data_IF_633184132898
#
_entry.id   IF_633184132898
#
_cell.length_a   1.000
_cell.length_b   1.000
_cell.length_c   1.000
_cell.angle_alpha   90.00
_cell.angle_beta   90.00
_cell.angle_gamma   90.00
#
_symmetry.space_group_name_H-M   'P 1'
#
loop_
_entity.id
_entity.type
_entity.pdbx_description
1 polymer ?
#
# COMPACT_ATOMS: atom_id res chain seq x y z
N UNK A 1 -37.90 8.59 -26.92
CA UNK A 1 -38.66 7.87 -26.24
C UNK A 1 -37.22 6.69 -25.56
N UNK A 2 -37.34 6.80 -23.94
CA UNK A 2 -36.51 6.46 -23.74
C UNK A 2 -36.97 4.94 -23.20
N UNK A 3 -36.26 4.00 -23.97
CA UNK A 3 -36.71 2.30 -23.94
C UNK A 3 -36.56 1.82 -22.65
N UNK A 4 -37.49 2.10 -21.17
CA UNK A 4 -37.47 1.45 -20.28
C UNK A 4 -37.06 0.03 -20.47
N UNK A 5 -35.83 -0.41 -19.67
CA UNK A 5 -35.03 -2.30 -19.76
C UNK A 5 -36.62 -2.81 -18.76
N UNK A 6 -37.42 -3.71 -19.42
CA UNK A 6 -38.32 -4.70 -18.64
C UNK A 6 -37.85 -5.05 -17.49
N UNK A 7 -36.80 -5.54 -17.17
CA UNK A 7 -36.14 -5.79 -16.09
C UNK A 7 -35.43 -5.23 -15.31
N UNK A 8 -36.05 -3.66 -15.23
CA UNK A 8 -35.80 -3.08 -13.80
C UNK A 8 -36.00 -3.02 -12.66
N UNK A 9 -36.00 -3.21 -11.47
CA UNK A 9 -36.99 -3.67 -10.49
C UNK A 9 -37.13 -4.70 -10.01
N UNK A 10 -36.96 -5.85 -11.04
CA UNK A 10 -37.30 -7.32 -11.27
C UNK A 10 -36.04 -7.86 -9.95
N UNK A 11 -36.59 -8.94 -8.94
CA UNK A 11 -35.77 -9.29 -8.00
C UNK A 11 -35.42 -11.08 -8.40
N UNK A 12 -34.40 -11.95 -8.92
CA UNK A 12 -34.44 -13.17 -8.67
C UNK A 12 -34.92 -13.87 -7.74
N UNK A 13 -35.44 -14.89 -8.44
CA UNK A 13 -36.19 -15.87 -7.15
C UNK A 13 -34.58 -16.73 -6.30
N UNK A 14 -35.07 -16.84 -5.14
CA UNK A 14 -34.15 -17.57 -4.42
C UNK A 14 -33.29 -18.62 -4.95
N UNK A 15 -34.23 -19.61 -5.53
CA UNK A 15 -33.62 -20.53 -6.47
C UNK A 15 -32.47 -20.01 -7.28
N UNK A 16 -32.95 -19.06 -8.48
CA UNK A 16 -32.11 -18.81 -9.01
C UNK A 16 -31.04 -18.21 -8.24
N UNK A 17 -30.61 -17.43 -7.09
CA UNK A 17 -29.79 -16.82 -6.57
C UNK A 17 -28.90 -17.88 -5.88
N UNK A 18 -29.36 -18.95 -5.61
CA UNK A 18 -28.73 -20.05 -5.14
C UNK A 18 -28.48 -21.08 -6.21
N UNK A 19 -28.67 -21.51 -7.22
CA UNK A 19 -28.09 -21.93 -8.48
C UNK A 19 -26.71 -21.05 -9.19
N UNK A 20 -27.08 -19.67 -9.00
CA UNK A 20 -25.96 -18.83 -9.63
C UNK A 20 -24.82 -18.95 -8.35
N UNK A 21 -24.64 -18.85 -6.97
CA UNK A 21 -23.97 -18.91 -5.94
C UNK A 21 -23.07 -20.22 -6.19
N UNK A 22 -23.89 -21.32 -6.27
CA UNK A 22 -23.39 -22.46 -6.28
C UNK A 22 -22.27 -22.65 -7.41
N UNK A 23 -23.10 -22.55 -8.65
CA UNK A 23 -22.09 -22.39 -9.87
C UNK A 23 -21.00 -21.83 -10.21
N UNK A 24 -20.73 -20.60 -9.22
CA UNK A 24 -19.50 -19.48 -8.55
C UNK A 24 -18.58 -20.07 -7.91
N UNK A 25 -19.45 -20.41 -6.55
CA UNK A 25 -18.51 -20.91 -5.44
C UNK A 25 -17.27 -21.85 -5.87
N UNK A 26 -15.97 -21.13 -5.58
CA UNK A 26 -14.94 -21.71 -5.62
C UNK A 26 -13.77 -21.60 -6.88
N UNK A 27 -14.59 -20.61 -8.25
CA UNK A 27 -14.22 -20.12 -9.39
C UNK A 27 -13.76 -18.85 -9.03
N UNK A 28 -12.50 -18.55 -9.87
CA UNK A 28 -12.42 -17.19 -9.74
C UNK A 28 -11.90 -17.10 -8.21
N UNK A 29 -11.14 -17.48 -7.53
CA UNK A 29 -10.98 -17.28 -6.29
C UNK A 29 -9.20 -17.61 -6.48
N UNK A 30 -8.61 -16.85 -5.26
CA UNK A 30 -7.07 -17.20 -5.18
C UNK A 30 -6.01 -17.34 -6.70
N UNK A 31 -5.23 -18.17 -6.72
CA UNK A 31 -4.72 -19.14 -7.95
C UNK A 31 -6.09 -19.11 -8.98
N UNK A 32 -7.17 -19.59 -9.19
CA UNK A 32 -8.09 -20.00 -9.52
C UNK A 32 -8.40 -18.94 -10.38
N UNK A 33 -8.13 -17.73 -9.94
CA UNK A 33 -8.60 -16.30 -10.79
C UNK A 33 -7.75 -15.87 -11.77
N UNK A 34 -7.94 -15.51 -13.05
CA UNK A 34 -7.20 -15.16 -13.96
C UNK A 34 -6.20 -13.95 -13.76
N UNK A 35 -7.10 -13.24 -13.05
CA UNK A 35 -6.41 -12.02 -12.63
C UNK A 35 -5.44 -12.15 -11.40
N UNK A 36 -5.01 -13.34 -10.97
CA UNK A 36 -4.53 -13.42 -9.59
C UNK A 36 -3.23 -13.39 -10.06
N UNK A 37 -2.70 -12.34 -9.76
CA UNK A 37 -0.68 -12.32 -10.06
C UNK A 37 -0.25 -12.51 -8.86
N UNK A 38 0.16 -14.10 -8.45
CA UNK A 38 0.65 -14.73 -7.43
C UNK A 38 -0.18 -14.05 -5.86
N UNK A 39 -1.03 -13.17 -5.89
CA UNK A 39 -1.38 -12.49 -4.20
C UNK A 39 -0.64 -11.21 -3.74
N UNK A 40 0.00 -10.78 -5.21
CA UNK A 40 0.49 -9.60 -5.47
C UNK A 40 -0.11 -8.61 -5.83
N UNK A 41 -0.03 -7.43 -5.21
CA UNK A 41 -0.74 -5.94 -5.50
C UNK A 41 -0.68 -4.50 -4.81
N UNK A 42 -0.30 -3.91 -5.99
CA UNK A 42 -0.18 -2.08 -4.72
C UNK A 42 -1.58 -1.82 -4.67
N UNK A 43 -1.38 -1.05 -3.61
CA UNK A 43 -2.41 0.12 -3.18
C UNK A 43 -2.86 0.64 -3.20
N UNK A 44 -3.65 1.74 -3.12
CA UNK A 44 -4.04 2.98 -3.46
C UNK A 44 -2.86 4.68 -3.14
N UNK A 45 -2.09 3.69 -1.74
CA UNK A 45 -1.29 4.42 -1.17
C UNK A 45 0.11 4.28 -1.49
N UNK A 46 0.03 3.72 -2.36
CA UNK A 46 1.42 2.73 -3.31
C UNK A 46 2.37 1.66 -3.02
N UNK A 47 1.48 0.72 -1.64
CA UNK A 47 2.01 0.18 -0.89
C UNK A 47 2.09 -1.14 -1.49
N UNK A 48 2.93 -2.09 -1.58
CA UNK A 48 2.63 -3.17 -2.24
C UNK A 48 2.38 -4.58 -0.89
N UNK A 49 1.13 -5.40 -0.86
CA UNK A 49 0.74 -6.09 -0.50
C UNK A 49 0.88 -7.77 -1.00
N UNK A 50 1.14 -8.82 -0.05
CA UNK A 50 1.31 -9.88 -0.53
C UNK A 50 0.37 -10.98 0.54
N UNK A 51 -0.18 -11.94 -0.55
CA UNK A 51 -1.27 -12.88 -0.25
C UNK A 51 0.08 -13.94 1.02
N UNK A 52 -0.82 -13.33 2.02
CA UNK A 52 -0.45 -14.86 3.39
C UNK A 52 -1.20 -14.86 4.90
N UNK A 53 -1.79 -15.63 3.94
CA UNK A 53 -3.31 -16.09 5.19
C UNK A 53 -2.82 -16.38 6.58
N UNK A 54 -1.39 -17.10 6.81
CA UNK A 54 -0.79 -17.60 7.95
C UNK A 54 -0.04 -16.64 8.95
N UNK A 55 0.33 -15.42 7.93
CA UNK A 55 0.95 -14.53 8.57
C UNK A 55 0.38 -13.69 9.97
N UNK A 56 0.98 -13.43 11.14
CA UNK A 56 -0.02 -13.07 12.01
C UNK A 56 -0.39 -11.72 11.91
N UNK A 57 0.55 -10.77 11.38
CA UNK A 57 0.13 -9.23 10.62
C UNK A 57 -0.98 -9.43 9.26
N UNK A 58 -1.66 -10.65 8.74
CA UNK A 58 -2.18 -10.55 7.80
C UNK A 58 -3.45 -9.85 8.21
N UNK A 59 -3.99 -8.79 7.45
CA UNK A 59 -5.42 -8.45 7.61
C UNK A 59 -6.53 -9.33 6.92
N UNK A 60 -7.46 -8.52 7.03
CA UNK A 60 -9.33 -9.70 7.06
C UNK A 60 -9.04 -9.90 5.78
N UNK A 61 -8.44 -9.70 4.98
CA UNK A 61 -8.13 -10.31 3.05
C UNK A 61 -6.91 -11.01 3.01
N UNK A 62 -6.49 -11.50 4.36
CA UNK A 62 -5.04 -12.26 4.23
C UNK A 62 -4.14 -11.28 3.53
N UNK A 63 -3.60 -10.38 3.84
CA UNK A 63 -2.56 -9.70 2.86
C UNK A 63 -1.35 -9.03 4.00
N UNK A 64 -0.67 -9.24 4.10
CA UNK A 64 0.49 -8.53 4.48
C UNK A 64 1.51 -7.73 3.78
N UNK A 65 2.09 -6.13 3.87
CA UNK A 65 2.67 -5.58 3.57
C UNK A 65 4.12 -5.53 3.15
N UNK A 66 4.29 -5.74 1.90
CA UNK A 66 5.52 -6.19 1.28
C UNK A 66 6.71 -5.67 2.07
N UNK A 67 6.94 -4.57 2.36
CA UNK A 67 7.98 -4.05 3.40
C UNK A 67 7.92 -4.58 4.68
N UNK A 68 7.13 -4.77 5.59
CA UNK A 68 6.94 -5.60 6.65
C UNK A 68 7.72 -7.45 6.41
N UNK A 69 7.39 -8.00 5.56
CA UNK A 69 8.07 -9.21 4.94
C UNK A 69 9.19 -8.83 5.29
N UNK A 70 9.55 -7.98 4.66
CA UNK A 70 11.59 -7.70 4.11
C UNK A 70 11.80 -7.08 5.55
N UNK A 71 11.52 -6.12 6.37
CA UNK A 71 11.92 -6.17 7.56
C UNK A 71 12.33 -7.14 8.77
N UNK A 72 11.06 -8.05 8.75
CA UNK A 72 10.71 -9.56 9.19
C UNK A 72 12.21 -10.38 9.06
N UNK A 73 12.25 -10.32 7.81
CA UNK A 73 13.54 -11.09 6.98
C UNK A 73 14.64 -11.21 7.28
N UNK A 74 14.87 -9.47 7.45
CA UNK A 74 16.14 -9.02 7.94
C UNK A 74 16.64 -8.85 9.31
N UNK A 75 15.03 -8.97 10.00
CA UNK A 75 15.77 -9.17 11.72
C UNK A 75 15.74 -10.56 11.95
N UNK A 76 15.10 -11.51 11.07
CA UNK A 76 15.42 -12.88 11.51
C UNK A 76 14.24 -13.09 12.57
N UNK A 77 12.96 -12.11 12.54
CA UNK A 77 12.10 -12.48 13.80
C UNK A 77 10.72 -11.74 13.39
N UNK A 78 9.41 -11.67 13.85
CA UNK A 78 7.83 -10.61 13.36
C UNK A 78 8.59 -9.41 14.32
N UNK A 79 7.59 -8.27 13.52
CA UNK A 79 8.14 -7.20 14.12
C UNK A 79 7.86 -7.13 15.50
N UNK A 80 7.61 -6.13 16.47
CA UNK A 80 7.43 -6.50 17.89
C UNK A 80 6.19 -5.38 17.74
N UNK A 81 5.74 -5.29 18.77
CA UNK A 81 4.67 -4.21 19.14
C UNK A 81 4.79 -2.70 18.91
N UNK A 82 4.43 -1.70 17.98
CA UNK A 82 5.11 -0.67 17.84
C UNK A 82 6.16 -0.31 17.15
N UNK A 83 7.26 -1.47 16.72
CA UNK A 83 8.19 -1.19 15.84
C UNK A 83 7.41 -0.42 14.03
N UNK A 84 8.53 0.47 13.68
CA UNK A 84 7.84 0.69 12.43
C UNK A 84 8.84 1.08 11.44
N UNK A 85 8.19 0.62 10.01
CA UNK A 85 9.12 0.34 8.89
C UNK A 85 9.15 1.84 8.11
N UNK A 86 10.50 2.41 7.86
CA UNK A 86 10.22 3.38 6.96
C UNK A 86 11.21 2.94 5.83
N UNK A 87 10.94 3.45 4.28
CA UNK A 87 11.37 3.77 3.29
C UNK A 87 12.24 4.44 3.23
N UNK A 88 13.54 4.33 3.09
CA UNK A 88 14.51 4.95 3.31
C UNK A 88 14.62 6.57 1.90
N UNK A 89 14.33 6.19 1.01
CA UNK A 89 14.03 7.23 -0.50
C UNK A 89 12.30 7.46 -0.52
N UNK A 90 11.84 7.26 -0.13
CA UNK A 90 10.31 7.73 0.14
C UNK A 90 9.31 6.46 -0.87
N UNK A 91 10.17 5.69 -1.79
CA UNK A 91 9.27 5.34 -2.97
C UNK A 91 9.16 3.66 -2.43
N UNK A 92 7.78 3.86 -1.98
CA UNK A 92 6.58 2.70 -0.99
C UNK A 92 6.91 1.21 -1.99
N UNK A 93 7.32 1.12 -3.08
CA UNK A 93 7.34 0.10 -3.61
C UNK A 93 8.67 -0.95 -3.90
N UNK A 94 9.80 -0.39 -3.87
CA UNK A 94 10.95 -0.59 -3.84
C UNK A 94 11.03 -0.74 -2.39
N UNK A 95 10.30 -2.41 -2.22
CA UNK A 95 10.75 -3.38 -1.50
C UNK A 95 12.11 -3.69 -0.92
N UNK A 96 13.46 -2.87 -1.03
CA UNK A 96 14.85 -3.89 -0.74
C UNK A 96 15.15 -3.80 0.50
N UNK A 97 16.14 -4.24 1.35
CA UNK A 97 17.12 -4.42 2.39
C UNK A 97 17.47 -3.13 2.54
N UNK A 98 18.31 -2.57 1.60
CA UNK A 98 18.91 -1.60 1.31
C UNK A 98 18.12 -0.45 1.31
N UNK A 99 16.44 -0.34 0.98
CA UNK A 99 16.05 0.55 1.70
C UNK A 99 14.96 0.95 2.71
N UNK A 100 15.38 -0.19 3.50
CA UNK A 100 13.99 -0.79 4.75
C UNK A 100 15.15 -0.34 5.65
N UNK A 101 14.43 1.01 7.01
CA UNK A 101 15.05 0.84 8.11
C UNK A 101 13.48 0.63 8.93
N UNK A 102 14.37 -0.23 10.38
CA UNK A 102 13.24 -0.45 11.27
C UNK A 102 13.43 0.74 12.47
N UNK A 103 12.65 1.13 12.97
CA UNK A 103 12.20 2.38 14.17
C UNK A 103 11.85 1.13 15.86
N UNK A 104 12.22 1.24 16.45
CA UNK A 104 11.92 0.87 18.15
C UNK A 104 10.03 1.43 17.98
N UNK A 105 9.85 2.88 17.59
CA UNK A 105 8.85 3.11 17.87
C UNK A 105 8.31 4.54 16.98
N UNK A 106 7.29 5.06 17.03
CA UNK A 106 6.98 5.72 16.07
C UNK A 106 7.21 7.52 16.89
N UNK A 107 7.92 7.55 17.49
CA UNK A 107 8.71 9.07 18.04
C UNK A 107 9.91 9.12 17.48
N UNK A 108 10.97 7.95 17.33
CA UNK A 108 11.91 7.60 16.79
C UNK A 108 12.18 7.51 14.80
N UNK A 109 10.84 7.70 15.04
CA UNK A 109 10.44 7.81 12.94
C UNK A 109 10.48 8.86 13.25
N UNK A 110 9.16 9.85 14.11
CA UNK A 110 9.45 10.97 14.12
C UNK A 110 10.29 12.27 13.94
N UNK A 111 11.09 11.50 14.68
CA UNK A 111 12.71 12.06 14.68
C UNK A 111 13.17 11.98 13.49
N UNK A 112 13.29 11.95 12.47
CA UNK A 112 13.52 11.25 11.38
C UNK A 112 13.19 12.61 10.29
N UNK A 113 11.38 12.16 10.95
CA UNK A 113 11.19 13.52 9.42
C UNK A 113 11.17 14.69 10.01
N UNK A 114 11.61 15.14 11.13
CA UNK A 114 12.04 16.07 11.76
C UNK A 114 13.72 16.65 11.34
N UNK A 115 14.66 15.67 11.08
CA UNK A 115 15.71 15.53 10.82
C UNK A 115 15.64 16.30 9.13
N UNK A 116 14.84 15.49 8.22
CA UNK A 116 14.70 15.94 6.90
C UNK A 116 14.29 17.04 6.79
N UNK A 117 12.98 17.47 7.66
CA UNK A 117 12.38 18.96 7.29
C UNK A 117 13.74 19.57 7.74
N UNK A 118 14.57 19.26 8.73
CA UNK A 118 15.59 20.78 8.42
C UNK A 118 16.70 20.72 7.55
N UNK A 119 16.97 19.67 7.19
CA UNK A 119 17.77 19.50 5.59
C UNK A 119 17.08 20.00 4.76
N UNK A 120 16.02 20.06 4.19
CA UNK A 120 14.67 20.62 3.66
C UNK A 120 15.10 22.37 3.71
N UNK A 121 15.09 23.11 4.84
CA UNK A 121 15.22 24.63 4.95
C UNK A 121 16.64 24.83 4.55
N UNK A 122 17.51 24.05 4.77
CA UNK A 122 18.61 24.15 4.22
C UNK A 122 18.87 24.12 2.94
N UNK A 123 18.40 23.12 1.93
CA UNK A 123 18.05 22.87 0.62
C UNK A 123 17.71 24.45 0.40
N UNK A 124 16.37 25.24 0.72
CA UNK A 124 15.80 26.41 0.31
C UNK A 124 16.51 27.63 0.43
N UNK A 125 17.37 27.97 1.51
CA UNK A 125 18.12 28.19 1.86
C UNK A 125 19.36 28.18 0.89
N UNK A 126 19.91 27.57 0.46
CA UNK A 126 20.99 27.34 -0.89
C UNK A 126 20.29 27.58 -1.66
N UNK A 127 18.56 27.57 -2.62
CA UNK A 127 18.23 28.05 -3.67
C UNK A 127 18.14 26.59 -4.28
N UNK A 128 18.70 25.52 -3.70
CA UNK A 128 18.06 24.06 -4.17
C UNK A 128 16.49 24.03 -4.57
N UNK A 129 15.94 24.04 -3.60
CA UNK A 129 14.45 24.07 -3.33
C UNK A 129 14.33 25.47 -3.66
N UNK A 130 12.70 25.72 -4.22
CA UNK A 130 12.00 27.43 -3.79
C UNK A 130 10.64 26.96 -3.90
N UNK A 131 9.81 27.60 -3.21
CA UNK A 131 8.47 27.91 -2.86
C UNK A 131 7.93 29.01 -3.96
N UNK A 132 6.96 27.97 -4.67
CA UNK A 132 6.01 29.16 -5.29
C UNK A 132 5.02 29.51 -4.46
N UNK A 133 4.65 30.94 -4.19
CA UNK A 133 3.56 31.89 -2.87
C UNK A 133 2.58 31.74 -4.07
N UNK A 134 2.13 31.45 -5.66
CA UNK A 134 0.88 31.45 -6.11
C UNK A 134 0.20 29.83 -6.31
N UNK A 135 1.01 29.13 -6.09
CA UNK A 135 0.58 27.59 -6.23
C UNK A 135 0.14 27.34 -4.86
N UNK A 136 1.55 27.74 -4.08
CA UNK A 136 1.63 27.31 -2.28
C UNK A 136 2.43 25.78 -2.51
N UNK A 137 3.14 25.71 -3.38
CA UNK A 137 3.86 24.31 -3.60
C UNK A 137 5.48 24.65 -3.52
N UNK A 138 6.31 23.49 -3.08
CA UNK A 138 7.62 23.63 -3.65
C UNK A 138 7.85 22.71 -4.86
N UNK A 139 9.37 23.71 -5.36
CA UNK A 139 9.82 22.61 -6.47
C UNK A 139 11.30 22.49 -6.36
N UNK A 140 11.91 21.94 -7.38
CA UNK A 140 13.38 22.10 -7.00
C UNK A 140 13.74 22.68 -8.14
N UNK A 141 14.94 23.10 -8.16
CA UNK A 141 15.78 24.13 -8.75
C UNK A 141 17.29 23.93 -8.96
N UNK A 142 17.34 22.55 -9.37
CA UNK A 142 18.38 22.46 -10.08
C UNK A 142 17.97 22.18 -11.70
N UNK A 143 19.40 22.55 -12.07
CA UNK A 143 19.30 22.09 -13.84
C UNK A 143 19.46 20.54 -13.79
N UNK A 144 18.65 19.65 -14.70
CA UNK A 144 18.60 18.01 -14.86
C UNK A 144 20.00 17.80 -15.80
#
# INVERSE_FOLDING_TARGET
MAVTNEFYGRRHSEETKRKMSEARKGKCIGKNNPNWKGGRNKDPYGYIRVYKPDHPRADSRNYVFEHIIIAEKMLGRYLRPGEIVHHINGVKDYNKPENIHVYKNISEHQKLHGQLEKISFLLIKKEVIKFNKETGEYYYNGTD
#
